data_IF_582906044742
#
_entry.id   IF_582906044742
#
_cell.length_a   1.000
_cell.length_b   1.000
_cell.length_c   1.000
_cell.angle_alpha   90.00
_cell.angle_beta   90.00
_cell.angle_gamma   90.00
#
_symmetry.space_group_name_H-M   'P 1'
#
loop_
_entity.id
_entity.type
_entity.pdbx_description
1 polymer ?
#
# COMPACT_ATOMS: atom_id res chain seq x y z
N UNK A 1 -33.54 -6.36 22.98
CA UNK A 1 -33.83 -6.57 21.73
C UNK A 1 -32.02 -6.65 21.65
N UNK A 2 -31.38 -7.96 21.29
CA UNK A 2 -30.24 -8.00 21.37
C UNK A 2 -29.97 -7.60 19.57
N UNK A 3 -28.79 -6.15 19.64
CA UNK A 3 -28.16 -6.11 18.36
C UNK A 3 -27.93 -7.37 17.77
N UNK A 4 -28.03 -8.29 17.03
CA UNK A 4 -27.09 -9.39 16.19
C UNK A 4 -25.74 -8.54 16.14
N UNK A 5 -24.98 -8.14 16.21
CA UNK A 5 -23.63 -8.15 15.85
C UNK A 5 -23.13 -8.76 14.86
N UNK A 6 -23.60 -8.69 13.69
CA UNK A 6 -22.81 -9.04 12.48
C UNK A 6 -21.54 -8.66 11.94
N UNK A 7 -20.68 -9.47 12.39
CA UNK A 7 -19.47 -9.42 12.23
C UNK A 7 -19.13 -9.28 10.54
N UNK A 8 -17.88 -8.90 10.42
CA UNK A 8 -17.64 -8.27 8.96
C UNK A 8 -17.20 -9.78 8.00
N UNK A 9 -17.13 -10.75 9.11
CA UNK A 9 -17.11 -12.51 8.36
C UNK A 9 -18.06 -13.13 8.16
N UNK A 10 -19.69 -12.48 8.84
CA UNK A 10 -21.10 -13.12 8.33
C UNK A 10 -21.28 -12.19 7.17
N UNK A 11 -20.67 -11.29 6.31
CA UNK A 11 -21.31 -10.94 5.33
C UNK A 11 -20.80 -11.83 4.40
N UNK A 12 -22.22 -12.03 3.11
CA UNK A 12 -21.37 -12.96 1.66
C UNK A 12 -19.85 -12.37 0.96
N UNK A 13 -19.91 -12.54 -0.05
CA UNK A 13 -18.40 -12.51 -0.07
C UNK A 13 -18.56 -11.55 -1.67
N UNK A 14 -19.51 -10.95 -2.10
CA UNK A 14 -20.28 -10.47 -2.79
C UNK A 14 -20.32 -8.76 -2.21
N UNK A 15 -20.53 -8.96 -1.34
CA UNK A 15 -20.70 -7.34 0.01
C UNK A 15 -19.75 -7.11 0.58
N UNK A 16 -18.83 -8.17 0.78
CA UNK A 16 -17.14 -7.93 0.96
C UNK A 16 -16.59 -7.36 0.00
N UNK A 17 -16.54 -7.73 -1.42
CA UNK A 17 -16.01 -7.39 -2.39
C UNK A 17 -16.26 -5.73 -2.79
N UNK A 18 -17.85 -5.31 -2.72
CA UNK A 18 -18.59 -4.01 -2.53
C UNK A 18 -17.65 -3.19 -1.66
N UNK A 19 -17.96 -3.71 -0.38
CA UNK A 19 -17.38 -2.66 0.43
C UNK A 19 -16.02 -2.38 0.45
N UNK A 20 -14.96 -3.31 0.03
CA UNK A 20 -13.83 -3.16 -0.63
C UNK A 20 -13.02 -1.85 -1.67
N UNK A 21 -14.17 -2.42 -2.70
CA UNK A 21 -14.14 -1.74 -3.56
C UNK A 21 -14.71 -0.21 -3.42
N UNK A 22 -15.99 0.05 -2.55
CA UNK A 22 -16.36 1.41 -2.53
C UNK A 22 -15.59 2.30 -1.21
N UNK A 23 -14.36 1.68 -0.53
CA UNK A 23 -13.41 1.90 0.40
C UNK A 23 -12.46 3.13 -0.13
N UNK A 24 -12.14 3.30 -1.17
CA UNK A 24 -11.80 3.71 -2.17
C UNK A 24 -10.11 4.46 -1.85
N UNK A 25 -9.95 3.81 -0.67
CA UNK A 25 -8.81 4.06 0.03
C UNK A 25 -7.34 2.30 0.16
N UNK A 26 -6.81 2.47 -0.83
CA UNK A 26 -5.90 1.35 -0.90
C UNK A 26 -4.59 0.71 0.09
N UNK A 27 -4.90 1.88 1.34
CA UNK A 27 -4.31 1.48 2.37
C UNK A 27 -5.16 0.89 3.26
N UNK A 28 -6.56 1.39 3.50
CA UNK A 28 -7.23 0.10 4.05
C UNK A 28 -7.56 -1.24 3.73
N UNK A 29 -7.96 -1.43 1.99
CA UNK A 29 -7.78 -2.57 1.63
C UNK A 29 -6.27 -3.29 2.23
N UNK A 30 -4.64 -3.11 2.70
CA UNK A 30 -3.91 -3.83 3.03
C UNK A 30 -4.20 -4.26 4.33
N UNK A 31 -4.97 -3.92 5.18
CA UNK A 31 -5.04 -3.56 6.51
C UNK A 31 -5.56 -4.84 6.64
N UNK A 32 -6.08 -5.46 5.49
CA UNK A 32 -7.04 -6.79 5.60
C UNK A 32 -6.05 -8.02 5.55
N UNK A 33 -4.79 -7.76 5.17
CA UNK A 33 -4.08 -8.87 4.34
C UNK A 33 -3.74 -9.63 5.64
N UNK A 34 -4.01 -11.08 5.53
CA UNK A 34 -3.59 -11.91 6.32
C UNK A 34 -4.25 -12.02 7.67
N UNK A 35 -5.11 -11.14 7.21
CA UNK A 35 -6.78 -11.29 8.43
C UNK A 35 -7.51 -12.33 8.68
N UNK A 36 -7.24 -12.90 7.49
CA UNK A 36 -7.93 -14.66 7.17
C UNK A 36 -8.00 -14.85 5.80
N UNK A 37 -7.82 -15.76 5.62
CA UNK A 37 -7.87 -16.74 3.73
C UNK A 37 -8.53 -16.17 3.16
N UNK A 38 -10.16 -15.91 3.30
CA UNK A 38 -11.08 -14.99 3.03
C UNK A 38 -10.76 -13.86 2.23
N UNK A 39 -10.64 -12.77 3.07
CA UNK A 39 -9.82 -11.50 2.90
C UNK A 39 -8.86 -11.94 2.11
N UNK A 40 -8.14 -12.50 1.82
CA UNK A 40 -6.77 -12.72 1.17
C UNK A 40 -7.33 -13.15 -0.33
N UNK A 41 -8.45 -13.94 -0.33
CA UNK A 41 -8.32 -13.92 -1.67
C UNK A 41 -9.42 -12.57 -2.15
N UNK A 42 -10.26 -11.79 -1.35
CA UNK A 42 -10.86 -10.20 -1.81
C UNK A 42 -9.93 -9.31 -2.03
N UNK A 43 -8.54 -9.08 -1.70
CA UNK A 43 -7.80 -8.90 -0.96
C UNK A 43 -6.72 -8.50 -2.58
N UNK A 44 -6.48 -9.78 -2.58
CA UNK A 44 -5.97 -10.44 -3.60
C UNK A 44 -6.91 -9.85 -5.11
N UNK A 45 -8.19 -10.14 -5.09
CA UNK A 45 -8.66 -9.73 -6.30
C UNK A 45 -8.68 -8.07 -6.33
N UNK A 46 -8.96 -7.44 -5.12
CA UNK A 46 -8.89 -5.91 -5.34
C UNK A 46 -7.55 -4.88 -5.88
N UNK A 47 -6.67 -5.84 -5.41
CA UNK A 47 -5.27 -5.60 -5.64
C UNK A 47 -4.71 -6.48 -7.22
N UNK A 48 -5.25 -5.45 -8.01
CA UNK A 48 -4.98 -5.12 -9.13
C UNK A 48 -3.59 -4.48 -9.32
N UNK A 49 -3.10 -5.20 -9.28
CA UNK A 49 -1.12 -4.94 -10.11
C UNK A 49 -0.88 -3.48 -9.38
N UNK A 50 -1.43 -2.71 -8.44
CA UNK A 50 -1.18 -1.45 -8.49
C UNK A 50 -0.87 -1.76 -7.11
N UNK A 51 0.26 -0.83 -6.17
CA UNK A 51 0.65 -0.49 -4.99
C UNK A 51 0.88 1.26 -5.00
N UNK A 52 -0.52 1.87 -4.19
CA UNK A 52 -0.15 3.04 -3.61
C UNK A 52 0.02 3.33 -2.12
N UNK A 53 1.25 3.76 -2.34
CA UNK A 53 1.36 4.46 -0.78
C UNK A 53 1.68 5.67 -0.98
N UNK A 54 0.93 6.52 -0.69
CA UNK A 54 1.01 7.91 -0.58
C UNK A 54 0.66 8.37 1.05
N UNK A 55 1.53 9.09 1.60
CA UNK A 55 0.87 9.80 2.66
C UNK A 55 -0.39 11.10 2.88
N UNK A 56 -1.43 10.48 3.47
CA UNK A 56 -2.93 11.34 3.09
C UNK A 56 -1.90 12.76 3.99
N UNK A 57 -1.21 13.40 3.59
CA UNK A 57 -1.73 14.65 4.04
C UNK A 57 -3.11 15.21 4.31
N UNK A 58 -4.12 14.85 4.51
CA UNK A 58 -5.25 15.02 4.67
C UNK A 58 -4.98 15.50 6.35
N UNK A 59 -4.53 16.58 6.61
CA UNK A 59 -4.48 17.14 8.18
C UNK A 59 -5.41 16.47 9.11
N UNK A 60 -6.46 15.60 8.89
CA UNK A 60 -7.76 14.84 9.48
C UNK A 60 -6.97 13.50 9.87
N UNK A 61 -5.73 13.49 9.35
CA UNK A 61 -5.64 11.17 9.68
C UNK A 61 -3.88 11.29 9.31
N UNK A 62 -3.00 11.77 10.35
CA UNK A 62 -2.08 11.25 10.13
C UNK A 62 -1.43 10.05 10.67
N UNK A 63 -1.85 9.52 9.55
CA UNK A 63 -1.29 7.71 9.18
C UNK A 63 0.23 7.80 9.72
N UNK A 64 0.81 7.13 10.62
CA UNK A 64 2.24 7.06 10.94
C UNK A 64 2.66 6.38 9.69
N UNK A 65 3.51 6.91 8.73
CA UNK A 65 4.60 5.66 8.05
C UNK A 65 5.31 4.66 8.14
N UNK A 66 5.83 4.51 9.90
CA UNK A 66 6.04 3.36 10.16
C UNK A 66 5.29 2.17 10.04
N UNK A 67 3.73 2.51 10.38
CA UNK A 67 2.60 1.56 10.41
C UNK A 67 2.63 1.28 9.43
N UNK A 68 2.52 1.89 8.50
CA UNK A 68 2.25 1.78 6.73
C UNK A 68 3.58 0.68 6.39
N UNK A 69 4.72 0.98 6.46
CA UNK A 69 5.84 0.42 6.34
C UNK A 69 5.94 -0.77 6.73
N UNK A 70 5.69 -1.21 7.94
CA UNK A 70 5.73 -2.46 8.56
C UNK A 70 4.24 -3.29 8.04
N UNK A 71 3.45 -3.01 8.20
CA UNK A 71 2.22 -3.36 7.16
C UNK A 71 2.59 -4.13 5.61
N UNK A 72 3.04 -3.15 4.95
CA UNK A 72 3.46 -3.38 3.44
C UNK A 72 4.81 -3.94 3.54
N UNK A 73 5.43 -4.04 4.66
CA UNK A 73 7.00 -4.97 4.71
C UNK A 73 6.20 -6.92 4.74
N UNK A 74 5.01 -7.11 5.91
CA UNK A 74 4.97 -7.98 5.97
C UNK A 74 3.85 -8.54 4.57
N UNK A 75 3.34 -7.73 3.53
CA UNK A 75 2.51 -8.19 2.39
C UNK A 75 3.76 -8.55 1.47
N UNK A 76 4.08 -7.54 1.16
CA UNK A 76 5.73 -7.04 0.03
C UNK A 76 5.77 -8.60 -0.88
N UNK A 77 6.22 -9.52 0.19
CA UNK A 77 6.81 -11.16 -0.04
C UNK A 77 5.70 -11.65 -0.97
N UNK A 78 4.88 -11.57 -0.52
CA UNK A 78 3.08 -12.24 -1.08
C UNK A 78 2.31 -11.71 -2.72
N UNK A 79 3.11 -10.20 -2.71
CA UNK A 79 2.16 -9.86 -3.71
C UNK A 79 3.53 -8.99 -4.73
N UNK A 80 4.81 -8.96 -4.41
CA UNK A 80 5.72 -8.34 -5.38
C UNK A 80 5.93 -8.49 -6.90
N UNK A 81 6.06 -9.73 -6.99
CA UNK A 81 5.21 -10.24 -8.13
C UNK A 81 4.39 -10.01 -8.99
N UNK A 82 3.21 -9.61 -8.71
CA UNK A 82 1.98 -9.41 -9.10
C UNK A 82 2.05 -7.61 -9.41
N UNK A 83 3.10 -7.34 -8.95
CA UNK A 83 2.98 -5.47 -8.77
C UNK A 83 3.34 -5.00 -10.10
N UNK A 84 2.73 -4.16 -10.87
CA UNK A 84 2.60 -3.49 -12.24
C UNK A 84 2.87 -2.29 -11.94
N UNK A 85 1.99 -1.22 -10.85
CA UNK A 85 2.48 0.03 -10.69
C UNK A 85 2.80 0.23 -9.21
N UNK A 86 3.43 0.91 -8.89
CA UNK A 86 3.65 1.71 -7.93
C UNK A 86 3.80 2.82 -7.70
N UNK A 87 2.91 3.45 -6.53
CA UNK A 87 2.83 4.76 -6.34
C UNK A 87 3.51 5.27 -4.87
N UNK A 88 4.56 6.16 -5.04
CA UNK A 88 5.34 6.04 -3.67
C UNK A 88 5.37 7.63 -3.36
N UNK A 89 5.17 8.35 -1.93
CA UNK A 89 5.96 9.21 -1.30
C UNK A 89 7.41 9.35 -1.14
N UNK A 90 8.12 10.48 -1.63
CA UNK A 90 9.62 10.63 -1.63
C UNK A 90 10.44 9.84 -0.17
N UNK A 91 9.38 10.48 0.97
CA UNK A 91 9.94 9.45 2.24
C UNK A 91 10.07 8.48 2.46
N UNK A 92 9.57 7.23 1.46
CA UNK A 92 9.59 5.67 1.97
C UNK A 92 9.62 5.08 0.57
N UNK A 93 10.57 6.20 -0.43
CA UNK A 93 11.12 5.24 -1.57
C UNK A 93 11.96 4.17 -1.50
N UNK A 94 12.99 4.30 -0.27
CA UNK A 94 14.00 3.35 -0.43
C UNK A 94 13.62 2.27 0.58
N UNK A 95 12.94 2.27 1.53
CA UNK A 95 12.08 1.39 2.19
C UNK A 95 11.70 0.23 1.01
N UNK A 96 10.69 0.60 0.12
CA UNK A 96 9.61 0.00 -0.36
C UNK A 96 10.69 -0.34 -2.10
N UNK A 97 10.91 0.28 -2.89
CA UNK A 97 12.09 0.00 -3.77
C UNK A 97 13.22 -0.85 -3.62
N UNK A 98 14.16 -0.78 -2.22
CA UNK A 98 15.05 -1.60 -2.45
C UNK A 98 14.91 -2.62 -1.42
N UNK A 99 13.29 -3.16 -0.88
CA UNK A 99 13.50 -4.07 -0.03
C UNK A 99 13.12 -5.56 -0.81
N UNK A 100 12.64 -5.17 -1.92
CA UNK A 100 12.31 -6.21 -3.20
C UNK A 100 12.70 -6.47 -4.55
N UNK A 101 12.69 -7.25 -5.22
CA UNK A 101 12.67 -6.84 -7.12
C UNK A 101 11.24 -7.25 -6.90
N UNK A 102 10.79 -6.26 -8.40
CA UNK A 102 9.60 -6.17 -8.55
C UNK A 102 9.66 -6.89 -10.11
N UNK A 103 9.70 -7.89 -10.81
CA UNK A 103 9.67 -8.09 -11.79
C UNK A 103 8.62 -8.21 -13.00
N UNK A 104 7.46 -7.48 -12.63
CA UNK A 104 6.62 -7.02 -13.80
C UNK A 104 6.22 -5.51 -13.47
N UNK A 105 6.97 -4.86 -12.79
CA UNK A 105 6.63 -3.11 -12.53
C UNK A 105 6.97 -2.67 -13.57
N UNK A 106 5.96 -1.71 -14.41
CA UNK A 106 5.79 -1.43 -15.32
C UNK A 106 5.53 0.50 -15.30
N UNK A 107 5.32 0.54 -13.96
CA UNK A 107 4.72 2.33 -13.80
C UNK A 107 5.15 2.08 -12.55
N UNK A 108 6.00 3.75 -11.97
CA UNK A 108 6.46 3.91 -10.69
C UNK A 108 6.20 5.84 -10.54
N UNK A 109 5.22 5.87 -10.26
CA UNK A 109 4.91 7.16 -10.03
C UNK A 109 5.71 7.84 -8.59
N UNK A 110 6.25 8.69 -8.45
CA UNK A 110 7.06 9.63 -7.28
C UNK A 110 6.30 10.84 -6.86
N UNK A 111 5.35 10.79 -5.82
CA UNK A 111 4.71 11.84 -5.34
C UNK A 111 6.03 12.44 -4.23
N UNK A 112 6.93 13.19 -5.05
CA UNK A 112 7.84 14.24 -4.38
C UNK A 112 7.59 15.61 -4.28
N UNK A 113 7.97 16.23 -3.02
CA UNK A 113 7.89 18.03 -2.88
C UNK A 113 8.82 18.65 -4.00
N UNK A 114 8.89 19.97 -4.52
CA UNK A 114 9.42 20.86 -5.29
C UNK A 114 11.00 20.08 -5.06
N UNK A 115 11.38 20.27 -3.86
CA UNK A 115 12.66 20.36 -3.46
C UNK A 115 13.55 19.09 -3.62
N UNK A 116 12.63 18.34 -3.25
CA UNK A 116 12.66 16.69 -3.43
C UNK A 116 12.95 16.16 -4.64
N UNK A 117 12.20 16.70 -5.80
CA UNK A 117 12.04 16.72 -6.92
C UNK A 117 13.63 17.07 -7.41
N UNK A 118 14.08 18.13 -7.17
CA UNK A 118 15.14 19.00 -7.59
C UNK A 118 16.39 18.04 -7.58
N UNK A 119 16.34 17.17 -5.98
CA UNK A 119 17.65 16.61 -5.62
C UNK A 119 17.39 15.29 -6.32
N UNK A 120 16.19 14.71 -6.46
CA UNK A 120 16.23 13.58 -7.16
C UNK A 120 16.56 13.62 -8.52
N UNK A 121 16.32 14.51 -9.33
CA UNK A 121 17.00 15.16 -11.10
C UNK A 121 18.17 15.44 -11.13
N UNK A 122 19.01 16.12 -9.80
CA UNK A 122 20.02 16.39 -9.63
C UNK A 122 21.22 14.75 -9.27
N UNK A 123 20.41 13.78 -9.13
CA UNK A 123 21.05 12.39 -8.49
C UNK A 123 22.05 12.75 -7.26
N UNK A 124 21.13 13.27 -6.32
CA UNK A 124 21.92 14.07 -5.15
C UNK A 124 21.28 12.55 -4.14
N UNK A 125 19.94 11.66 -4.32
CA UNK A 125 19.22 10.73 -3.39
C UNK A 125 20.00 9.26 -3.41
N UNK A 126 21.25 9.31 -4.26
CA UNK A 126 21.65 8.06 -3.64
C UNK A 126 23.24 7.89 -3.07
N UNK A 127 23.41 9.22 -2.28
CA UNK A 127 24.90 9.45 -1.93
C UNK A 127 24.41 9.25 -0.51
N UNK A 128 23.65 9.05 0.63
CA UNK A 128 23.71 8.70 1.88
C UNK A 128 23.55 7.81 2.64
N UNK A 129 24.15 6.60 1.67
CA UNK A 129 24.74 5.29 2.40
C UNK A 129 25.83 5.47 2.43
N UNK A 130 26.18 6.04 4.20
CA UNK A 130 27.85 5.93 4.67
C UNK A 130 28.16 4.39 4.43
N UNK A 131 29.72 3.86 4.56
CA UNK A 131 30.27 2.56 3.99
C UNK A 131 30.14 2.10 5.59
#
# INVERSE_FOLDING_TARGET
MEHSRSQLNDLPNEILLIIFKYLHHHHMIYSFININKRFNLIVDHIIEKQLVLTSLNDSSFSINNDIILDRVSRILPSIHHKIQCIGLDASIIEQILFSTTYPNLKTLVLYVTSSTAINLFNGKILSSVPP
#
